data_IF_836071672032
#
_entry.id   IF_836071672032
#
_cell.length_a   1.000
_cell.length_b   1.000
_cell.length_c   1.000
_cell.angle_alpha   90.00
_cell.angle_beta   90.00
_cell.angle_gamma   90.00
#
_symmetry.space_group_name_H-M   'P 1'
#
loop_
_entity.id
_entity.type
_entity.pdbx_description
1 polymer ?
#
# COMPACT_ATOMS: atom_id res chain seq x y z
N UNK A 1 -69.91 -49.34 28.68
CA UNK A 1 -70.05 -49.63 27.08
C UNK A 1 -68.65 -49.50 26.22
N UNK A 2 -68.41 -50.63 26.20
CA UNK A 2 -68.80 -50.92 24.81
C UNK A 2 -68.14 -50.06 23.56
N UNK A 3 -67.92 -50.54 22.60
CA UNK A 3 -66.97 -51.03 22.04
C UNK A 3 -66.01 -50.72 20.54
N UNK A 4 -64.90 -50.77 20.33
CA UNK A 4 -64.50 -51.41 18.96
C UNK A 4 -62.98 -51.08 18.99
N UNK A 5 -61.65 -52.36 19.43
CA UNK A 5 -61.79 -52.66 18.17
C UNK A 5 -61.07 -52.11 17.21
N UNK A 6 -60.21 -52.66 16.19
CA UNK A 6 -59.66 -53.87 16.04
C UNK A 6 -57.94 -53.53 15.58
N UNK A 7 -57.34 -54.16 16.33
CA UNK A 7 -55.77 -55.11 15.67
C UNK A 7 -54.77 -54.40 14.00
N UNK A 8 -53.95 -54.76 14.20
CA UNK A 8 -53.37 -55.74 14.60
C UNK A 8 -51.66 -55.80 14.38
N UNK A 9 -50.82 -55.98 15.36
CA UNK A 9 -49.61 -57.16 14.95
C UNK A 9 -48.58 -57.09 14.32
N UNK A 10 -47.15 -56.61 15.28
CA UNK A 10 -46.11 -57.39 15.50
C UNK A 10 -45.29 -58.27 14.27
N UNK A 11 -43.70 -57.84 14.27
CA UNK A 11 -43.13 -58.76 13.25
C UNK A 11 -41.33 -58.55 13.49
N UNK A 12 -41.01 -58.90 14.53
CA UNK A 12 -39.14 -58.21 14.38
C UNK A 12 -38.65 -58.61 12.97
N UNK A 13 -37.62 -57.67 12.73
CA UNK A 13 -36.25 -58.41 12.33
C UNK A 13 -34.94 -57.38 11.73
N UNK A 14 -33.68 -57.03 11.48
CA UNK A 14 -32.67 -56.43 11.04
C UNK A 14 -32.74 -56.18 9.28
N UNK A 15 -32.57 -55.01 9.21
CA UNK A 15 -31.63 -54.60 8.20
C UNK A 15 -30.87 -53.14 8.38
N UNK A 16 -29.55 -53.61 8.07
CA UNK A 16 -28.36 -52.48 8.00
C UNK A 16 -28.79 -51.60 6.88
N UNK A 17 -28.74 -50.07 7.60
CA UNK A 17 -28.72 -48.94 6.53
C UNK A 17 -27.72 -47.91 7.15
N UNK A 18 -26.84 -47.83 6.06
CA UNK A 18 -25.81 -46.51 6.22
C UNK A 18 -26.35 -45.40 5.76
N UNK A 19 -27.44 -44.90 7.05
CA UNK A 19 -26.93 -43.11 6.35
C UNK A 19 -25.56 -42.84 6.21
N UNK A 20 -24.75 -42.66 5.72
CA UNK A 20 -24.30 -41.50 4.91
C UNK A 20 -24.76 -39.84 5.87
N UNK A 21 -24.23 -39.60 6.63
CA UNK A 21 -24.74 -37.79 6.71
C UNK A 21 -23.83 -37.09 6.04
N UNK A 22 -24.56 -35.83 5.63
CA UNK A 22 -24.05 -35.51 4.53
C UNK A 22 -22.70 -34.43 4.90
N UNK A 23 -22.05 -34.51 5.08
CA UNK A 23 -20.55 -32.96 5.64
C UNK A 23 -21.04 -31.99 4.40
N UNK A 24 -22.05 -31.37 5.17
CA UNK A 24 -22.60 -29.99 3.89
C UNK A 24 -22.75 -29.07 4.80
N UNK A 25 -22.20 -29.07 5.94
CA UNK A 25 -22.65 -27.54 6.86
C UNK A 25 -21.13 -27.03 7.11
N UNK A 26 -20.26 -27.02 6.05
CA UNK A 26 -18.76 -26.61 6.30
C UNK A 26 -18.71 -25.73 5.37
N UNK A 27 -19.00 -25.91 4.27
CA UNK A 27 -18.85 -25.41 2.83
C UNK A 27 -19.21 -23.54 2.74
N UNK A 28 -20.29 -23.66 3.15
CA UNK A 28 -20.95 -22.64 3.60
C UNK A 28 -21.09 -20.50 3.89
N UNK A 29 -19.83 -21.55 5.07
CA UNK A 29 -19.27 -20.22 6.14
C UNK A 29 -18.08 -19.92 5.09
N UNK A 30 -17.15 -20.74 4.36
CA UNK A 30 -16.02 -20.67 3.85
C UNK A 30 -16.19 -19.75 2.77
N UNK A 31 -17.59 -20.20 1.18
CA UNK A 31 -17.93 -19.67 0.14
C UNK A 31 -18.69 -18.18 0.56
N UNK A 32 -18.93 -18.46 1.67
CA UNK A 32 -19.98 -16.71 2.54
C UNK A 32 -18.88 -15.87 2.54
N UNK A 33 -17.56 -16.29 3.30
CA UNK A 33 -16.20 -15.38 3.70
C UNK A 33 -15.21 -15.27 2.28
N UNK A 34 -15.23 -15.96 1.29
CA UNK A 34 -14.68 -15.67 0.34
C UNK A 34 -15.53 -14.38 -0.57
N UNK A 35 -16.82 -14.70 -0.49
CA UNK A 35 -17.17 -14.16 -1.26
C UNK A 35 -17.12 -12.65 -1.05
N UNK A 36 -16.94 -12.06 0.25
CA UNK A 36 -17.27 -11.51 1.13
C UNK A 36 -15.89 -10.58 1.00
N UNK A 37 -15.01 -11.55 0.93
CA UNK A 37 -13.38 -10.62 0.55
C UNK A 37 -13.24 -10.50 -0.81
N UNK A 38 -13.86 -11.34 -1.78
CA UNK A 38 -13.41 -10.77 -2.86
C UNK A 38 -14.11 -9.21 -3.34
N UNK A 39 -15.87 -9.16 -2.66
CA UNK A 39 -16.57 -7.66 -2.71
C UNK A 39 -15.48 -6.88 -2.18
N UNK A 40 -14.91 -7.06 -0.94
CA UNK A 40 -14.07 -5.82 0.13
C UNK A 40 -12.87 -5.87 -0.93
N UNK A 41 -12.26 -6.65 -1.77
CA UNK A 41 -11.20 -6.28 -2.49
C UNK A 41 -11.57 -5.76 -3.89
N UNK A 42 -12.47 -6.19 -4.58
CA UNK A 42 -12.62 -4.71 -5.36
C UNK A 42 -13.13 -3.65 -5.59
N UNK A 43 -14.26 -3.40 -4.36
CA UNK A 43 -14.30 -2.14 -3.66
C UNK A 43 -12.95 -1.31 -3.71
N UNK A 44 -12.04 -2.01 -2.91
CA UNK A 44 -10.72 -1.62 -2.59
C UNK A 44 -9.78 -1.11 -3.88
N UNK A 45 -9.99 -1.89 -4.95
CA UNK A 45 -9.48 -1.99 -6.50
C UNK A 45 -10.20 -0.77 -6.85
N UNK A 46 -11.29 -0.45 -6.83
CA UNK A 46 -12.13 0.71 -7.57
C UNK A 46 -11.41 1.78 -6.61
N UNK A 47 -11.60 2.22 -5.46
CA UNK A 47 -11.49 3.48 -4.69
C UNK A 47 -9.83 3.88 -5.02
N UNK A 48 -8.65 2.71 -5.15
CA UNK A 48 -7.27 3.41 -5.66
C UNK A 48 -7.40 3.27 -7.14
N UNK A 49 -8.38 3.41 -7.84
CA UNK A 49 -8.18 4.13 -9.56
C UNK A 49 -8.85 5.51 -9.19
N UNK A 50 -9.95 5.78 -8.42
CA UNK A 50 -10.10 7.00 -8.33
C UNK A 50 -9.38 7.61 -7.55
N UNK A 51 -8.40 7.50 -6.45
CA UNK A 51 -7.91 8.28 -6.17
C UNK A 51 -6.15 8.23 -6.72
N UNK A 52 -6.16 7.48 -7.60
CA UNK A 52 -4.73 8.24 -8.50
C UNK A 52 -5.54 8.70 -9.72
N UNK A 53 -6.51 8.93 -10.30
CA UNK A 53 -7.64 10.01 -11.32
C UNK A 53 -7.42 10.89 -10.72
N UNK A 54 -7.71 11.09 -8.68
CA UNK A 54 -7.93 12.40 -8.14
C UNK A 54 -6.57 13.06 -8.35
N UNK A 55 -5.25 12.22 -7.50
CA UNK A 55 -4.09 12.70 -7.80
C UNK A 55 -3.63 13.26 -8.97
N UNK A 56 -4.05 12.33 -9.99
CA UNK A 56 -3.11 13.09 -11.40
C UNK A 56 -4.09 14.74 -11.32
N UNK A 57 -5.03 14.65 -10.73
CA UNK A 57 -5.38 15.82 -11.29
C UNK A 57 -4.48 17.23 -10.74
N UNK A 58 -3.94 17.02 -9.59
CA UNK A 58 -2.89 17.84 -8.48
C UNK A 58 -1.53 17.89 -8.86
N UNK A 59 -0.87 16.59 -10.11
CA UNK A 59 0.23 16.07 -9.98
C UNK A 59 1.02 17.82 -10.49
N UNK A 60 0.63 18.40 -11.60
CA UNK A 60 1.70 19.52 -11.60
C UNK A 60 2.10 20.44 -10.92
N UNK A 61 0.62 21.20 -9.70
CA UNK A 61 0.57 21.34 -8.75
C UNK A 61 1.24 21.20 -7.50
N UNK A 62 1.18 19.58 -7.41
CA UNK A 62 2.49 18.55 -6.37
C UNK A 62 3.98 19.10 -6.74
N UNK A 63 4.33 19.14 -7.82
CA UNK A 63 5.40 19.33 -8.67
C UNK A 63 6.12 21.28 -8.23
N UNK A 64 5.49 21.89 -8.41
CA UNK A 64 5.00 23.11 -8.03
C UNK A 64 5.29 23.47 -6.73
N UNK A 65 4.58 22.97 -5.51
CA UNK A 65 4.42 23.05 -4.35
C UNK A 65 6.15 22.45 -3.71
N UNK A 66 6.50 21.05 -4.35
CA UNK A 66 7.80 20.82 -3.66
C UNK A 66 9.04 22.01 -3.91
N UNK A 67 9.32 22.87 -4.85
CA UNK A 67 10.00 23.87 -5.44
C UNK A 67 9.41 25.24 -4.21
N UNK A 68 8.83 25.51 -3.84
CA UNK A 68 8.42 26.17 -2.40
C UNK A 68 9.82 25.86 -1.15
N UNK A 69 10.20 27.13 -1.21
CA UNK A 69 11.19 27.18 -0.16
C UNK A 69 11.02 26.44 1.42
N UNK A 70 9.60 26.84 2.12
CA UNK A 70 9.66 25.87 3.30
C UNK A 70 8.87 24.51 3.17
N UNK A 71 8.12 23.92 1.89
CA UNK A 71 8.15 22.77 1.39
C UNK A 71 9.50 21.50 1.32
N UNK A 72 10.80 23.05 0.47
CA UNK A 72 12.06 21.82 0.73
C UNK A 72 12.66 21.99 2.20
N UNK A 73 12.76 23.39 3.01
CA UNK A 73 13.24 22.67 4.14
C UNK A 73 12.72 21.40 5.15
N UNK A 74 11.04 21.36 5.40
CA UNK A 74 10.55 20.58 5.92
C UNK A 74 10.73 18.97 5.35
N UNK A 75 10.93 18.77 4.21
CA UNK A 75 11.22 17.90 2.88
C UNK A 75 12.87 17.39 3.73
N UNK A 76 13.49 18.04 3.91
CA UNK A 76 15.18 17.66 4.32
C UNK A 76 14.87 17.57 5.68
N UNK A 77 14.39 18.59 6.34
CA UNK A 77 14.03 17.89 8.11
C UNK A 77 13.58 16.22 8.13
N UNK A 78 12.51 16.20 7.08
CA UNK A 78 11.63 14.88 7.16
C UNK A 78 12.77 13.65 7.33
N UNK A 79 13.35 13.96 6.13
CA UNK A 79 14.68 13.13 5.32
C UNK A 79 15.98 12.73 6.54
N UNK A 80 16.28 13.95 7.39
CA UNK A 80 17.00 13.59 8.61
C UNK A 80 16.44 12.92 9.70
N UNK A 81 15.15 13.43 10.11
CA UNK A 81 14.69 12.31 10.98
C UNK A 81 14.54 10.99 11.04
N UNK A 82 14.32 10.50 9.86
CA UNK A 82 13.99 9.06 9.48
C UNK A 82 15.53 8.88 8.74
N UNK A 83 16.48 9.34 8.68
CA UNK A 83 17.67 8.64 8.79
C UNK A 83 18.21 8.76 9.77
N UNK A 84 18.13 9.58 11.11
CA UNK A 84 18.11 9.26 12.42
C UNK A 84 17.88 8.01 12.85
N UNK A 85 16.44 8.13 12.83
CA UNK A 85 15.73 6.51 13.32
C UNK A 85 16.60 5.60 12.63
N UNK A 86 16.29 5.05 11.26
CA UNK A 86 16.36 4.10 10.45
C UNK A 86 18.15 3.91 11.10
N UNK A 87 19.02 4.58 11.41
CA UNK A 87 20.65 4.46 11.88
C UNK A 87 20.15 3.79 13.18
N UNK A 88 19.45 4.31 14.06
CA UNK A 88 19.36 3.79 15.60
C UNK A 88 18.59 2.61 15.34
N UNK A 89 17.76 2.23 14.32
CA UNK A 89 17.16 0.79 14.47
C UNK A 89 18.06 -0.10 13.88
N UNK A 90 18.81 0.24 12.56
CA UNK A 90 19.86 -0.48 12.25
C UNK A 90 21.01 0.49 11.78
N UNK A 91 22.44 0.29 12.62
CA UNK A 91 23.53 0.71 12.21
C UNK A 91 24.07 0.98 11.16
N UNK A 92 23.78 -0.33 10.39
CA UNK A 92 24.37 -0.73 9.27
C UNK A 92 23.62 0.43 7.78
N UNK A 93 22.58 0.85 7.92
CA UNK A 93 21.78 1.59 7.23
C UNK A 93 22.38 3.13 7.11
N UNK A 94 22.87 3.50 7.58
CA UNK A 94 24.03 4.34 7.41
C UNK A 94 24.59 3.99 5.93
N UNK A 95 25.51 3.35 6.25
CA UNK A 95 26.34 3.05 5.14
C UNK A 95 25.38 2.31 3.96
N UNK A 96 24.15 1.88 3.65
CA UNK A 96 22.87 1.92 2.69
C UNK A 96 22.37 2.87 2.25
N UNK A 97 22.45 3.75 2.92
CA UNK A 97 21.52 5.21 2.56
C UNK A 97 22.96 6.25 1.69
N UNK A 98 24.04 6.29 2.66
CA UNK A 98 24.99 6.70 1.76
C UNK A 98 25.38 5.89 -0.03
N UNK A 99 25.20 4.65 -0.11
CA UNK A 99 25.61 4.06 -0.94
C UNK A 99 24.94 4.57 -2.23
N UNK A 100 23.26 4.15 -1.39
CA UNK A 100 21.94 4.67 -2.31
C UNK A 100 22.23 6.31 -2.84
N UNK A 101 22.56 6.67 -2.38
CA UNK A 101 22.50 8.44 -2.98
C UNK A 101 23.96 8.61 -3.65
N UNK A 102 25.10 7.45 -3.76
CA UNK A 102 25.82 7.19 -4.40
C UNK A 102 25.43 6.83 -6.15
N UNK A 103 24.78 5.85 -5.69
CA UNK A 103 23.70 4.75 -6.53
C UNK A 103 23.02 5.66 -7.89
N UNK A 104 21.90 6.47 -7.11
CA UNK A 104 21.17 7.36 -7.30
C UNK A 104 21.74 8.55 -8.12
N UNK A 105 23.32 8.97 -7.77
CA UNK A 105 23.42 10.22 -8.38
C UNK A 105 24.15 9.52 -9.83
N UNK A 106 24.62 7.88 -9.53
CA UNK A 106 25.58 7.12 -11.01
C UNK A 106 24.27 7.10 -12.03
N UNK A 107 22.83 6.83 -11.43
CA UNK A 107 22.15 6.43 -12.20
C UNK A 107 21.36 7.64 -13.18
N UNK A 108 21.21 9.30 -12.64
CA UNK A 108 21.11 10.38 -12.44
C UNK A 108 21.99 10.79 -13.87
N UNK A 109 23.51 10.65 -13.27
CA UNK A 109 24.21 10.65 -14.42
C UNK A 109 23.96 9.76 -15.48
N UNK A 110 23.69 8.98 -15.82
CA UNK A 110 23.45 7.63 -16.99
C UNK A 110 21.65 8.04 -17.28
N UNK A 111 20.65 8.80 -16.78
CA UNK A 111 19.54 8.64 -17.32
C UNK A 111 19.65 10.22 -17.63
N UNK A 112 20.49 11.14 -17.06
CA UNK A 112 19.77 12.32 -17.42
C UNK A 112 19.85 12.78 -19.50
N UNK A 113 18.98 13.87 -19.11
CA UNK A 113 18.42 14.43 -20.70
C UNK A 113 20.38 14.14 -21.19
N UNK A 114 20.40 13.39 -22.10
CA UNK A 114 21.28 13.39 -23.07
C UNK A 114 21.19 14.55 -24.40
N UNK A 115 21.92 15.39 -23.84
CA UNK A 115 22.54 16.23 -24.68
C UNK A 115 23.92 16.14 -25.00
N UNK A 116 23.93 14.67 -25.72
CA UNK A 116 24.98 13.73 -26.25
C UNK A 116 25.42 15.24 -27.08
N UNK A 117 27.10 15.45 -26.69
CA UNK A 117 27.43 16.39 -28.23
C UNK A 117 27.01 15.24 -29.51
N UNK A 118 26.96 15.55 -31.05
CA UNK A 118 27.01 14.82 -32.26
C UNK A 118 28.33 14.09 -31.78
N UNK A 119 27.96 12.44 -31.68
CA UNK A 119 29.18 11.39 -32.20
C UNK A 119 29.49 10.72 -30.53
N UNK A 120 28.84 11.82 -29.68
CA UNK A 120 29.13 10.66 -28.25
C UNK A 120 28.20 9.42 -28.43
N UNK A 121 28.35 8.28 -27.82
CA UNK A 121 27.31 6.92 -27.40
C UNK A 121 26.54 7.45 -26.07
N UNK A 122 25.52 6.50 -26.48
CA UNK A 122 24.93 6.47 -24.95
C UNK A 122 25.69 5.73 -23.81
N UNK A 123 25.79 5.70 -22.45
CA UNK A 123 26.07 4.71 -22.15
C UNK A 123 25.94 3.35 -22.35
N UNK A 124 26.47 2.15 -21.71
CA UNK A 124 25.98 0.73 -22.04
C UNK A 124 25.15 0.39 -21.21
N UNK A 125 23.86 -0.09 -21.92
CA UNK A 125 22.49 -0.97 -21.53
C UNK A 125 22.92 -1.46 -20.29
N UNK A 126 23.67 -2.08 -20.72
CA UNK A 126 24.36 -3.11 -19.12
C UNK A 126 25.31 -2.61 -17.87
N UNK A 127 25.84 -1.50 -18.32
CA UNK A 127 25.58 -0.59 -16.94
C UNK A 127 24.39 -0.05 -15.94
N UNK A 128 23.99 0.33 -17.01
CA UNK A 128 22.13 1.37 -16.47
C UNK A 128 21.66 -0.42 -15.86
N UNK A 129 21.63 -1.24 -16.36
CA UNK A 129 20.76 -2.41 -15.67
C UNK A 129 21.83 -2.98 -14.27
N UNK A 130 22.71 -2.95 -14.73
CA UNK A 130 23.73 -3.07 -13.03
C UNK A 130 23.22 -2.29 -12.15
N UNK A 131 23.31 -1.18 -12.39
CA UNK A 131 23.24 0.20 -11.44
C UNK A 131 21.56 0.03 -10.84
N UNK A 132 20.81 -0.04 -11.72
CA UNK A 132 19.29 -0.22 -11.49
C UNK A 132 18.89 -1.57 -10.24
N UNK A 133 19.97 -2.77 -11.31
CA UNK A 133 19.53 -3.47 -9.86
C UNK A 133 20.04 -3.23 -8.27
N UNK A 134 21.17 -2.61 -8.61
CA UNK A 134 21.90 -2.61 -7.10
C UNK A 134 20.87 -1.46 -6.15
N UNK A 135 20.63 -0.35 -7.05
CA UNK A 135 19.42 0.34 -5.95
C UNK A 135 17.95 0.07 -6.05
N UNK A 136 17.85 -1.82 -6.59
CA UNK A 136 16.29 -2.14 -6.69
C UNK A 136 16.72 -2.87 -5.10
N UNK A 137 17.93 -3.52 -4.98
CA UNK A 137 18.67 -4.71 -4.23
C UNK A 137 18.57 -4.13 -2.39
N UNK A 138 19.55 -3.04 -2.68
CA UNK A 138 19.14 -1.87 -1.30
C UNK A 138 18.03 -1.24 -1.32
N UNK A 139 16.67 -0.52 -1.79
CA UNK A 139 15.94 -0.58 -1.64
C UNK A 139 15.26 -1.89 -0.92
N UNK A 140 15.24 -3.04 -1.53
CA UNK A 140 14.70 -4.20 -0.77
C UNK A 140 15.19 -4.66 0.89
N UNK A 141 16.58 -3.85 0.78
CA UNK A 141 17.25 -4.15 2.02
C UNK A 141 17.04 -3.39 3.25
N UNK A 142 16.69 -1.70 2.62
CA UNK A 142 16.38 -0.93 3.67
C UNK A 142 14.88 -0.82 3.90
N UNK A 143 14.04 -1.36 2.99
CA UNK A 143 12.62 -1.44 3.42
C UNK A 143 11.83 -1.62 4.79
N UNK A 144 12.02 -2.70 5.12
CA UNK A 144 11.62 -3.02 6.61
C UNK A 144 12.03 -2.37 7.59
N UNK A 145 13.31 -1.46 7.88
CA UNK A 145 13.89 -0.72 8.36
C UNK A 145 12.72 0.41 8.53
N UNK A 146 13.21 1.30 7.68
CA UNK A 146 12.35 2.18 6.45
C UNK A 146 10.72 1.85 7.40
N UNK A 147 10.61 1.00 7.22
CA UNK A 147 8.54 0.86 7.49
C UNK A 147 8.61 0.47 9.04
N UNK A 148 9.83 -0.08 10.07
CA UNK A 148 9.60 0.38 11.11
C UNK A 148 9.99 1.82 11.54
N UNK A 149 11.04 2.90 10.80
CA UNK A 149 10.75 4.14 11.06
C UNK A 149 10.43 5.03 11.22
N UNK A 150 8.86 4.46 10.12
CA UNK A 150 8.11 5.18 9.83
C UNK A 150 6.60 5.36 10.99
N UNK A 151 7.35 4.00 11.69
CA UNK A 151 6.02 3.80 12.52
C UNK A 151 6.33 4.57 13.86
N UNK A 152 7.64 5.37 14.05
CA UNK A 152 8.46 6.08 14.95
C UNK A 152 7.26 7.44 15.17
N UNK A 153 6.98 7.77 15.86
CA UNK A 153 5.84 9.29 16.64
C UNK A 153 6.98 10.22 15.87
N UNK A 154 7.98 10.53 16.30
CA UNK A 154 8.71 11.98 15.77
C UNK A 154 9.02 11.51 14.16
N UNK A 155 9.04 10.67 13.54
CA UNK A 155 9.26 10.56 11.71
C UNK A 155 8.09 10.81 11.27
N UNK A 156 6.70 10.11 11.93
CA UNK A 156 5.52 10.50 11.34
C UNK A 156 5.10 11.70 11.63
N UNK A 157 5.46 12.44 12.75
CA UNK A 157 5.26 13.96 13.05
C UNK A 157 6.32 14.78 12.23
N UNK A 158 7.15 14.70 11.51
CA UNK A 158 8.07 15.07 10.48
C UNK A 158 6.98 15.05 9.45
N UNK A 159 6.83 14.06 9.04
CA UNK A 159 6.01 13.29 7.77
C UNK A 159 4.46 14.35 7.41
N UNK A 160 3.87 14.45 8.54
CA UNK A 160 2.64 15.04 9.12
C UNK A 160 2.54 16.69 8.55
N UNK A 161 3.39 17.05 8.99
CA UNK A 161 4.20 18.68 8.69
C UNK A 161 4.15 18.42 7.08
N UNK A 162 5.51 18.00 7.04
CA UNK A 162 5.83 17.95 5.45
C UNK A 162 4.02 18.40 4.43
N UNK A 163 3.24 17.00 4.89
CA UNK A 163 1.64 16.70 4.06
C UNK A 163 1.16 18.15 4.42
N UNK A 164 1.13 18.49 5.39
CA UNK A 164 0.00 19.61 5.55
C UNK A 164 0.91 20.62 5.22
N UNK A 165 2.47 21.07 5.00
CA UNK A 165 2.86 22.60 4.19
C UNK A 165 2.72 22.05 2.82
N UNK A 166 2.75 21.03 2.07
CA UNK A 166 2.57 20.51 0.88
C UNK A 166 1.47 20.66 0.33
N UNK A 167 -0.24 20.52 1.16
CA UNK A 167 -1.44 20.87 1.32
C UNK A 167 -1.55 22.17 0.99
N UNK A 168 -1.00 23.24 2.06
CA UNK A 168 -1.33 24.29 2.38
C UNK A 168 -0.41 24.88 0.81
N UNK A 169 0.48 24.41 0.48
CA UNK A 169 1.44 25.41 -0.49
C UNK A 169 0.13 24.96 -1.91
N UNK A 170 0.08 23.93 -2.40
CA UNK A 170 -1.42 23.44 -3.19
C UNK A 170 -2.24 24.41 -3.41
N UNK A 171 -2.92 24.49 -2.35
CA UNK A 171 -4.01 25.54 -2.08
C UNK A 171 -3.71 27.02 -2.16
N UNK A 172 -2.75 27.20 -2.06
CA UNK A 172 -2.00 28.74 -2.50
C UNK A 172 -2.07 29.04 -3.81
N UNK A 173 -1.00 27.97 -4.73
CA UNK A 173 -1.10 28.13 -6.28
C UNK A 173 -2.56 27.93 -6.71
N UNK A 174 -3.41 27.05 -5.65
CA UNK A 174 -4.80 27.02 -6.73
C UNK A 174 -5.78 26.43 -5.39
N UNK A 175 -6.71 27.68 -5.33
CA UNK A 175 -7.67 27.33 -4.15
C UNK A 175 -8.48 26.15 -4.91
N UNK A 176 -8.99 26.05 -5.86
CA UNK A 176 -9.84 25.35 -6.07
C UNK A 176 -9.49 23.94 -6.06
N UNK A 177 -7.71 23.53 -5.31
CA UNK A 177 -7.60 22.06 -5.48
C UNK A 177 -8.00 21.85 -3.92
N UNK A 178 -7.85 22.54 -2.87
CA UNK A 178 -8.91 22.29 -1.84
C UNK A 178 -9.75 21.21 -1.56
N UNK A 179 -10.74 21.24 -2.97
CA UNK A 179 -11.79 20.12 -2.90
C UNK A 179 -11.38 18.87 -3.71
N UNK A 180 -10.37 19.10 -4.20
CA UNK A 180 -9.59 17.46 -4.94
C UNK A 180 -8.87 17.34 -3.25
N UNK A 181 -7.77 17.75 -2.72
CA UNK A 181 -7.26 17.11 -1.40
C UNK A 181 -8.20 16.54 -0.87
N UNK A 182 -9.31 17.63 -0.21
CA UNK A 182 -10.30 16.69 0.80
C UNK A 182 -11.10 15.34 0.17
N UNK A 183 -11.06 15.18 -1.46
CA UNK A 183 -11.47 14.22 -1.89
C UNK A 183 -10.73 13.12 -1.72
N UNK A 184 -9.24 13.10 -2.00
CA UNK A 184 -7.97 12.18 -1.51
C UNK A 184 -8.05 11.84 -0.08
N UNK A 185 -8.08 12.98 0.50
CA UNK A 185 -8.47 12.84 1.93
C UNK A 185 -9.70 11.42 2.24
N UNK A 186 -10.84 11.83 1.71
CA UNK A 186 -12.04 10.79 1.74
C UNK A 186 -11.92 9.60 1.74
N UNK A 187 -10.99 9.51 0.01
CA UNK A 187 -10.34 8.10 -0.68
C UNK A 187 -10.07 7.35 0.40
N UNK A 188 -9.03 8.26 0.43
CA UNK A 188 -7.71 7.10 1.25
C UNK A 188 -7.90 6.88 2.87
N UNK A 189 -8.89 7.23 3.31
CA UNK A 189 -9.79 6.91 4.67
C UNK A 189 -10.56 5.60 4.65
N UNK A 190 -11.49 5.83 3.30
CA UNK A 190 -12.25 4.65 2.98
C UNK A 190 -11.29 3.01 2.44
N UNK A 191 -10.37 3.67 1.99
CA UNK A 191 -9.47 2.56 1.66
C UNK A 191 -8.43 1.94 2.92
N UNK A 192 -8.24 2.58 3.89
CA UNK A 192 -7.64 2.50 5.07
C UNK A 192 -8.95 1.28 5.69
N UNK A 193 -10.26 1.62 5.59
CA UNK A 193 -11.59 1.23 6.36
C UNK A 193 -11.72 -0.34 5.58
N UNK A 194 -11.43 -0.30 4.35
CA UNK A 194 -11.54 -1.54 3.79
C UNK A 194 -10.41 -3.15 4.04
N UNK A 195 -9.08 -2.07 4.45
CA UNK A 195 -7.76 -2.71 4.76
C UNK A 195 -8.13 -3.52 6.21
N UNK A 196 -8.42 -2.60 7.06
CA UNK A 196 -8.76 -3.67 8.19
C UNK A 196 -9.64 -4.56 8.32
N UNK A 197 -11.26 -4.25 7.40
CA UNK A 197 -12.23 -5.18 7.37
C UNK A 197 -11.26 -6.29 6.42
N UNK A 198 -10.33 -6.33 5.52
CA UNK A 198 -9.76 -7.50 5.31
C UNK A 198 -9.03 -8.13 5.60
N UNK A 199 -8.48 -7.56 6.57
CA UNK A 199 -7.63 -8.37 7.61
C UNK A 199 -8.20 -8.72 8.96
N UNK A 200 -9.20 -8.53 9.32
CA UNK A 200 -10.35 -9.25 10.22
C UNK A 200 -10.70 -10.41 9.64
N UNK A 201 -10.88 -10.92 8.05
CA UNK A 201 -11.36 -11.64 7.18
C UNK A 201 -10.06 -12.78 6.68
N UNK A 202 -8.94 -12.37 7.37
CA UNK A 202 -7.65 -13.36 7.36
C UNK A 202 -7.73 -14.22 8.45
#
# INVERSE_FOLDING_TARGET
MRTKDLCRSIGLSALITLAVMPASACDDGTRARDDARLALEQRREQLVIQYISVQNQIRALQGQALDDSIVIELQARFYEVLRVKMIELEPQAEAWLDRATEVGAELERLTGPLLLSPGEDPPPAEERTAIGRELAQLEKTMRPVQSEALEDPEVAGAFAELKESVAATIVRLDPDAALTLEQMDVIDEEIRKLDRQLAELE
#
